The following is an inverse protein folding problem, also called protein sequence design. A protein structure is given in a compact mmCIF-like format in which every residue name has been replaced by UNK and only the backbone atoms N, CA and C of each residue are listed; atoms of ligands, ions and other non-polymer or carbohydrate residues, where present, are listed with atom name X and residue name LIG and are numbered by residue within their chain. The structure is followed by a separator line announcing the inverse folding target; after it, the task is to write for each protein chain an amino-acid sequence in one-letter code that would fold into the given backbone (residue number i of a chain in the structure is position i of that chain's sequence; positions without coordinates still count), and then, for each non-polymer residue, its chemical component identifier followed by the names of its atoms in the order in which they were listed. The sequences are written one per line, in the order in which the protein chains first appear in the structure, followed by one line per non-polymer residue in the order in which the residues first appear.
data_IF_473361167455
#
_entry.id   IF_473361167455
#
_cell.length_a   1.000
_cell.length_b   1.000
_cell.length_c   1.000
_cell.angle_alpha   90.00
_cell.angle_beta   90.00
_cell.angle_gamma   90.00
#
_symmetry.space_group_name_H-M   'P 1'
#
loop_
_entity.id
_entity.type
_entity.pdbx_description
1 polymer ?
#
# COMPACT_ATOMS: atom_id res chain seq x y z
N UNK A 1 -3.14 -5.25 -29.16
CA UNK A 1 -4.49 -6.47 -28.67
C UNK A 1 -4.19 -6.44 -27.03
N UNK A 2 -5.87 -5.80 -26.88
CA UNK A 2 -6.16 -5.46 -25.44
C UNK A 2 -6.63 -6.48 -24.57
N UNK A 3 -5.49 -6.42 -23.21
CA UNK A 3 -6.07 -7.75 -22.61
C UNK A 3 -6.58 -6.91 -21.35
N UNK A 4 -8.26 -7.17 -22.06
CA UNK A 4 -8.94 -7.22 -20.29
C UNK A 4 -8.55 -8.64 -19.38
N UNK A 5 -7.84 -8.35 -18.32
CA UNK A 5 -7.51 -8.60 -17.41
C UNK A 5 -8.36 -8.18 -16.52
N UNK A 6 -9.28 -9.15 -15.93
CA UNK A 6 -10.60 -8.78 -15.23
C UNK A 6 -10.09 -8.05 -13.78
N UNK A 7 -10.61 -6.39 -13.92
CA UNK A 7 -9.88 -5.20 -13.26
C UNK A 7 -11.09 -5.71 -11.77
N UNK A 8 -10.51 -5.85 -10.74
CA UNK A 8 -11.77 -6.07 -9.72
C UNK A 8 -12.25 -4.82 -9.48
N UNK A 9 -13.73 -4.78 -9.23
CA UNK A 9 -14.55 -3.18 -9.22
C UNK A 9 -13.84 -2.42 -8.12
N UNK A 10 -13.35 -3.01 -7.02
CA UNK A 10 -13.40 -2.35 -5.86
C UNK A 10 -11.42 -2.97 -5.11
N UNK A 11 -10.82 -2.61 -4.65
CA UNK A 11 -9.54 -3.08 -4.11
C UNK A 11 -10.41 -3.94 -2.67
N UNK A 12 -9.15 -5.30 -2.60
CA UNK A 12 -9.41 -6.06 -0.99
C UNK A 12 -8.64 -4.58 -0.18
N UNK A 13 -9.79 -4.60 0.68
CA UNK A 13 -9.15 -3.58 1.82
C UNK A 13 -8.40 -4.51 2.83
N UNK A 14 -9.53 -5.42 2.84
CA UNK A 14 -8.92 -6.75 4.21
C UNK A 14 -7.43 -7.19 3.24
N UNK A 15 -7.06 -8.24 2.40
CA UNK A 15 -6.06 -7.85 1.92
C UNK A 15 -4.79 -7.38 2.19
N UNK A 16 -5.07 -5.64 1.34
CA UNK A 16 -4.40 -4.34 1.64
C UNK A 16 -3.85 -4.19 3.49
N UNK A 17 -4.77 -4.27 4.51
CA UNK A 17 -4.62 -4.34 5.89
C UNK A 17 -3.65 -5.77 6.05
N UNK A 18 -3.45 -6.75 6.06
CA UNK A 18 -3.07 -7.72 6.09
C UNK A 18 -1.55 -7.57 5.64
N UNK A 19 -1.12 -7.06 4.56
CA UNK A 19 0.11 -7.05 4.13
C UNK A 19 0.63 -5.82 4.40
N UNK A 20 0.08 -4.54 4.76
CA UNK A 20 0.36 -3.24 6.06
C UNK A 20 0.43 -3.78 7.16
N UNK A 21 0.10 -4.87 7.46
CA UNK A 21 0.62 -5.49 8.97
C UNK A 21 1.85 -5.93 8.97
N UNK A 22 1.90 -6.38 7.92
CA UNK A 22 3.67 -7.40 7.71
C UNK A 22 4.42 -6.49 7.83
N UNK A 23 4.13 -5.25 6.80
CA UNK A 23 5.09 -4.21 6.85
C UNK A 23 5.40 -3.14 8.34
N UNK A 24 4.14 -3.23 8.92
CA UNK A 24 4.55 -2.77 9.83
C UNK A 24 5.00 -3.92 10.77
N UNK A 25 5.22 -4.78 11.20
CA UNK A 25 6.00 -5.78 11.59
C UNK A 25 7.57 -5.59 11.21
N UNK A 26 8.10 -5.19 10.06
CA UNK A 26 8.99 -5.10 9.87
C UNK A 26 9.80 -4.22 10.13
N UNK A 27 8.65 -2.80 9.95
CA UNK A 27 9.07 -1.27 10.24
C UNK A 27 9.26 -1.16 11.79
N UNK A 28 8.84 -2.67 12.58
CA UNK A 28 8.81 -2.54 14.34
C UNK A 28 7.86 -1.50 14.91
N UNK A 29 6.66 -1.32 13.67
CA UNK A 29 5.44 -0.67 14.41
C UNK A 29 4.09 -1.54 15.01
N UNK A 30 4.50 -3.12 15.39
CA UNK A 30 3.72 -3.71 15.38
C UNK A 30 1.87 -3.74 16.09
N UNK A 31 2.22 -2.44 16.82
CA UNK A 31 1.06 -2.16 17.79
C UNK A 31 0.00 -1.34 17.30
N UNK A 32 0.25 -0.84 15.68
CA UNK A 32 -0.85 0.19 14.84
C UNK A 32 -2.11 -1.09 14.96
N UNK A 33 -3.15 -0.59 15.12
CA UNK A 33 -4.54 -1.16 14.67
C UNK A 33 -4.85 -1.29 13.48
N UNK A 34 -5.71 -2.54 13.07
CA UNK A 34 -6.27 -2.79 11.84
C UNK A 34 -7.28 -1.42 11.19
N UNK A 35 -8.08 -0.96 12.31
CA UNK A 35 -8.73 0.31 11.76
C UNK A 35 -7.85 1.45 11.43
N UNK A 36 -6.30 2.00 12.27
CA UNK A 36 -5.57 2.79 11.80
C UNK A 36 -5.06 2.09 10.23
N UNK A 37 -4.81 1.33 10.09
CA UNK A 37 -4.41 0.70 8.53
C UNK A 37 -5.07 0.81 7.87
N UNK A 38 -6.44 0.10 7.96
CA UNK A 38 -7.70 0.96 6.72
C UNK A 38 -8.31 2.39 6.70
N UNK A 39 -7.77 3.40 7.07
CA UNK A 39 -8.05 4.57 7.45
C UNK A 39 -6.87 4.90 6.59
N UNK A 40 -5.75 5.18 6.60
CA UNK A 40 -4.89 5.53 6.05
C UNK A 40 -4.54 4.72 4.41
N UNK A 41 -5.26 3.45 4.35
CA UNK A 41 -4.84 2.63 2.28
C UNK A 41 -6.12 3.56 2.39
N UNK A 42 -7.65 3.52 3.10
CA UNK A 42 -8.61 4.60 2.21
C UNK A 42 -8.17 5.72 1.79
N UNK A 43 -7.61 6.47 3.13
CA UNK A 43 -6.90 7.99 2.47
C UNK A 43 -6.04 8.05 1.17
N UNK A 44 -5.40 6.79 0.97
CA UNK A 44 -4.52 7.05 -0.28
C UNK A 44 -5.46 6.61 -1.40
N UNK A 45 -6.03 5.21 -1.30
CA UNK A 45 -6.99 4.79 -2.57
C UNK A 45 -8.04 5.83 -3.03
N UNK A 46 -8.44 6.63 -1.95
CA UNK A 46 -9.66 7.16 -2.32
C UNK A 46 -10.21 9.26 -1.59
N UNK A 47 -9.06 9.47 -0.91
CA UNK A 47 -8.70 10.64 -0.35
C UNK A 47 -7.78 11.49 -0.71
N UNK A 48 -6.50 11.79 -0.19
CA UNK A 48 -5.82 13.07 -0.90
C UNK A 48 -5.48 12.67 -2.16
N UNK A 49 -4.37 11.62 -2.45
CA UNK A 49 -3.82 10.52 -3.62
C UNK A 49 -4.98 10.28 -4.75
N UNK A 50 -6.06 9.90 -4.58
CA UNK A 50 -7.38 9.18 -5.04
C UNK A 50 -6.77 8.42 -5.78
N UNK A 51 -5.60 7.27 -5.43
CA UNK A 51 -4.49 6.42 -6.48
C UNK A 51 -5.32 5.38 -7.12
N UNK A 52 -6.77 4.90 -6.29
CA UNK A 52 -7.55 4.33 -7.01
C UNK A 52 -8.08 4.59 -8.67
N UNK A 53 -8.72 5.90 -8.32
CA UNK A 53 -9.22 7.04 -9.21
C UNK A 53 -8.22 6.92 -10.48
N UNK A 54 -7.01 7.20 -10.20
CA UNK A 54 -5.71 7.47 -11.28
C UNK A 54 -5.51 6.08 -12.27
N UNK A 55 -5.27 5.25 -11.24
CA UNK A 55 -5.03 3.82 -11.80
C UNK A 55 -6.44 3.39 -12.98
N UNK A 56 -7.54 3.72 -12.38
CA UNK A 56 -8.74 3.20 -13.08
C UNK A 56 -9.19 3.92 -14.28
N UNK A 57 -8.57 5.61 -14.42
CA UNK A 57 -8.05 6.19 -15.36
C UNK A 57 -6.88 6.20 -16.44
N UNK A 58 -6.20 4.91 -15.91
CA UNK A 58 -4.70 4.74 -16.57
C UNK A 58 -3.90 5.75 -16.54
N UNK A 59 -4.22 6.61 -15.50
CA UNK A 59 -3.05 7.77 -15.59
C UNK A 59 -1.54 7.46 -14.35
N UNK A 60 -1.80 6.21 -14.18
CA UNK A 60 -1.03 5.56 -13.50
C UNK A 60 -1.26 4.12 -13.57
N UNK A 61 0.15 2.94 -13.83
CA UNK A 61 -0.19 1.66 -13.68
C UNK A 61 -0.61 0.79 -12.74
N UNK A 62 -0.59 -0.55 -12.38
CA UNK A 62 -0.38 -1.34 -11.52
C UNK A 62 0.10 -1.17 -10.32
N UNK A 63 1.55 -1.55 -11.17
CA UNK A 63 3.02 -1.07 -10.21
C UNK A 63 3.17 -0.48 -9.41
N UNK A 64 3.32 1.21 -10.35
CA UNK A 64 3.24 2.20 -9.63
C UNK A 64 1.87 2.31 -8.28
N UNK A 65 0.73 2.34 -8.88
CA UNK A 65 -0.31 2.54 -7.66
C UNK A 65 0.40 1.86 -6.29
N UNK A 66 0.70 0.10 -6.40
CA UNK A 66 1.14 -0.69 -5.40
C UNK A 66 2.74 0.06 -4.70
N UNK A 67 3.84 0.71 -5.67
CA UNK A 67 4.75 1.19 -5.15
C UNK A 67 4.33 2.51 -4.84
N UNK A 68 3.37 3.33 -4.93
CA UNK A 68 2.66 4.71 -4.41
C UNK A 68 1.83 4.11 -2.77
N UNK A 69 1.13 3.41 -2.76
CA UNK A 69 0.99 2.90 -1.14
C UNK A 69 2.27 2.40 -0.66
N UNK A 70 2.93 1.53 -0.90
CA UNK A 70 3.83 1.38 -0.12
C UNK A 70 5.05 2.02 0.53
N UNK A 71 4.88 3.50 -0.26
CA UNK A 71 6.56 3.87 -0.50
C UNK A 71 5.49 5.32 0.87
N UNK A 72 3.99 5.40 1.01
CA UNK A 72 2.96 6.28 1.57
C UNK A 72 3.66 4.93 3.22
N UNK A 73 3.07 4.53 3.17
CA UNK A 73 2.83 2.95 4.53
C UNK A 73 4.18 3.44 4.90
N UNK A 74 5.08 2.68 4.23
CA UNK A 74 6.83 3.43 4.76
C UNK A 74 6.66 4.51 5.74
N UNK A 75 6.75 6.01 4.65
CA UNK A 75 6.56 6.85 5.76
C UNK A 75 5.88 7.49 6.81
N UNK A 76 4.42 6.84 6.68
CA UNK A 76 3.12 6.56 7.87
C UNK A 76 3.92 5.98 9.02
N UNK A 77 4.43 4.86 8.59
CA UNK A 77 4.83 3.84 9.63
C UNK A 77 6.19 4.03 10.44
N UNK A 78 6.87 5.21 9.96
CA UNK A 78 8.65 5.34 10.55
C UNK A 78 7.97 6.68 11.37
N UNK A 79 7.06 7.34 10.82
CA UNK A 79 6.77 8.23 11.54
C UNK A 79 6.61 8.51 12.96
N UNK A 80 5.91 7.37 13.31
CA UNK A 80 4.89 6.98 14.32
C UNK A 80 6.09 6.09 15.36
N UNK A 81 7.10 5.98 14.75
CA UNK A 81 8.00 4.95 15.45
C UNK A 81 9.02 6.03 16.04
N UNK A 82 8.75 6.99 15.36
CA UNK A 82 10.16 8.28 16.15
C UNK A 82 11.26 7.75 16.08
N UNK A 83 11.64 6.70 14.67
CA UNK A 83 12.63 6.38 14.48
C UNK A 83 12.98 7.15 13.28
N UNK A 84 14.48 7.75 13.51
CA UNK A 84 14.69 8.62 12.65
C UNK A 84 14.58 8.12 11.20
N UNK A 85 14.73 8.60 10.17
CA UNK A 85 15.52 7.73 8.85
C UNK A 85 16.26 6.71 8.58
N UNK A 86 16.43 5.17 8.86
CA UNK A 86 17.35 4.61 8.61
C UNK A 86 17.96 5.03 7.74
N UNK A 87 19.74 4.47 7.33
CA UNK A 87 20.17 4.65 6.32
C UNK A 87 19.59 3.74 5.13
N UNK A 88 19.73 4.63 3.88
CA UNK A 88 18.75 4.04 2.75
C UNK A 88 19.12 2.74 2.39
N UNK A 89 17.68 2.09 2.37
CA UNK A 89 17.52 0.76 2.35
C UNK A 89 17.72 -0.07 3.78
N UNK A 90 17.02 0.56 5.09
CA UNK A 90 17.01 -0.84 6.01
C UNK A 90 15.70 -1.40 6.23
N UNK A 91 14.82 -1.82 4.96
CA UNK A 91 13.57 -2.79 4.98
C UNK A 91 13.70 -3.05 3.42
N UNK A 92 13.84 -4.43 3.04
CA UNK A 92 12.88 -4.86 1.67
C UNK A 92 11.84 -5.22 1.66
N UNK A 93 11.39 -4.06 1.41
CA UNK A 93 9.61 -3.61 1.11
C UNK A 93 9.38 -4.20 -0.02
N UNK A 94 10.17 -3.93 -1.21
CA UNK A 94 9.35 -4.52 -2.21
C UNK A 94 9.20 -5.86 -2.59
N UNK A 95 9.29 -6.96 -1.61
CA UNK A 95 8.76 -8.48 -1.38
C UNK A 95 7.61 -8.20 -1.19
N UNK A 96 6.72 -7.14 -0.13
CA UNK A 96 5.45 -6.75 -0.47
C UNK A 96 4.41 -6.16 -1.55
N UNK A 97 5.46 -6.24 -2.55
CA UNK A 97 4.61 -5.38 -3.99
C UNK A 97 3.56 -6.37 -4.74
N UNK A 98 3.89 -7.27 -4.96
CA UNK A 98 3.20 -8.52 -5.71
C UNK A 98 2.07 -8.92 -5.01
N UNK A 99 2.28 -9.00 -3.65
CA UNK A 99 0.70 -9.13 -2.59
C UNK A 99 0.23 -7.74 -2.78
N UNK A 100 0.70 -7.14 -2.66
CA UNK A 100 -0.63 -5.10 -2.72
C UNK A 100 -1.14 -5.12 -3.83
N UNK A 101 0.28 -5.70 -5.21
CA UNK A 101 -1.02 -5.94 -6.82
C UNK A 101 -2.01 -6.52 -6.74
N UNK A 102 -2.01 -7.94 -6.07
CA UNK A 102 -2.89 -8.89 -5.92
C UNK A 102 -4.27 -8.29 -5.23
N UNK A 103 -3.69 -7.70 -3.82
CA UNK A 103 -5.03 -7.52 -3.47
C UNK A 103 -5.78 -5.84 -3.98
N UNK A 104 -5.01 -4.79 -4.40
CA UNK A 104 -5.38 -4.19 -5.44
C UNK A 104 -6.51 -4.71 -6.63
N UNK A 105 -5.95 -5.61 -7.54
CA UNK A 105 -6.06 -5.30 -8.65
C UNK A 105 -6.88 -7.20 -9.03
N UNK A 106 -6.43 -8.20 -8.21
CA UNK A 106 -6.50 -9.19 -8.43
C UNK A 106 -6.21 -10.07 -9.69
#
# INVERSE_FOLDING_TARGET
MGTRHGAREHPDIQGLIVCARKVAEVIGSPDVSDAELSRFIESILYGEKEAWVCAGMGLITREETANLLLAHLETWLMDRTNKGFPEQGAWDLEVFRPALEEALFG
#
